data_IF_884256692591
#
_entry.id   IF_884256692591
#
_cell.length_a   1.000
_cell.length_b   1.000
_cell.length_c   1.000
_cell.angle_alpha   90.00
_cell.angle_beta   90.00
_cell.angle_gamma   90.00
#
_symmetry.space_group_name_H-M   'P 1'
#
loop_
_entity.id
_entity.type
_entity.pdbx_description
1 polymer ?
#
# COMPACT_ATOMS: atom_id res chain seq x y z
N UNK A 1 30.54 11.35 4.95
CA UNK A 1 29.42 11.10 3.27
C UNK A 1 28.75 11.99 4.00
N UNK A 2 28.02 13.24 3.88
CA UNK A 2 26.98 13.49 4.41
C UNK A 2 25.41 13.67 3.77
N UNK A 3 24.17 12.70 3.93
CA UNK A 3 23.41 12.27 3.31
C UNK A 3 22.72 14.04 2.39
N UNK A 4 23.29 14.72 2.71
CA UNK A 4 22.49 16.27 2.56
C UNK A 4 23.68 17.73 1.97
N UNK A 5 24.88 17.06 1.42
CA UNK A 5 25.49 18.04 0.84
C UNK A 5 24.91 18.70 -0.58
N UNK A 6 25.34 20.08 -0.35
CA UNK A 6 24.87 21.26 -1.28
C UNK A 6 24.37 20.76 -2.64
N UNK A 7 25.27 19.62 -3.49
CA UNK A 7 25.64 19.36 -4.44
C UNK A 7 24.08 18.38 -4.57
N UNK A 8 23.11 17.76 -3.19
CA UNK A 8 22.69 17.24 -3.62
C UNK A 8 20.78 17.83 -3.37
N UNK A 9 21.19 18.87 -3.01
CA UNK A 9 19.73 19.63 -2.08
C UNK A 9 20.02 21.45 -3.18
N UNK A 10 21.28 21.35 -3.31
CA UNK A 10 21.15 22.94 -4.35
C UNK A 10 20.99 23.07 -5.36
N UNK A 11 20.59 23.91 -5.98
CA UNK A 11 19.83 24.74 -7.14
C UNK A 11 18.39 24.51 -7.17
N UNK A 12 17.41 25.27 -5.73
CA UNK A 12 16.21 25.41 -5.73
C UNK A 12 15.25 23.37 -5.63
N UNK A 13 16.21 22.10 -5.21
CA UNK A 13 16.00 21.38 -5.20
C UNK A 13 15.20 21.29 -3.56
N UNK A 14 14.13 20.41 -3.52
CA UNK A 14 13.60 20.11 -2.07
C UNK A 14 13.24 18.18 -1.48
N UNK A 15 13.34 18.39 -0.25
CA UNK A 15 13.39 16.94 0.18
C UNK A 15 11.79 16.89 0.66
N UNK A 16 11.17 15.94 0.68
CA UNK A 16 9.70 15.82 0.79
C UNK A 16 9.73 14.61 2.01
N UNK A 17 9.67 14.37 2.97
CA UNK A 17 9.13 12.92 3.53
C UNK A 17 7.26 12.77 3.82
N UNK A 18 7.27 12.05 3.27
CA UNK A 18 5.46 11.98 3.03
C UNK A 18 5.21 10.32 4.16
N UNK A 19 3.89 10.59 4.48
CA UNK A 19 3.59 9.65 5.42
C UNK A 19 2.09 9.40 5.13
N UNK A 20 1.63 8.22 5.04
CA UNK A 20 0.56 7.72 4.35
C UNK A 20 -0.15 8.17 2.91
N UNK A 21 0.78 8.75 2.13
CA UNK A 21 0.55 9.36 1.47
C UNK A 21 0.32 10.85 0.67
N UNK A 22 0.47 11.64 2.01
CA UNK A 22 0.57 12.96 2.65
C UNK A 22 -1.01 13.22 2.24
N UNK A 23 -2.13 12.48 2.72
CA UNK A 23 -3.43 12.69 1.87
C UNK A 23 -4.14 12.45 3.37
N UNK A 24 -5.71 13.27 3.14
CA UNK A 24 -6.78 13.29 4.02
C UNK A 24 -7.40 11.91 3.82
N UNK A 25 -7.23 10.85 5.00
CA UNK A 25 -7.60 9.41 4.25
C UNK A 25 -9.13 9.30 4.25
N UNK A 26 -10.21 10.20 4.84
CA UNK A 26 -11.18 10.28 4.85
C UNK A 26 -12.02 10.53 3.63
N UNK A 27 -11.89 11.17 2.72
CA UNK A 27 -11.89 11.75 1.51
C UNK A 27 -10.93 10.98 0.26
N UNK A 28 -10.10 10.71 0.31
CA UNK A 28 -8.93 9.71 -0.01
C UNK A 28 -9.27 8.52 -0.46
N UNK A 29 -9.45 7.74 0.55
CA UNK A 29 -10.20 6.27 0.76
C UNK A 29 -11.53 6.18 -0.26
N UNK A 30 -12.48 7.21 -0.01
CA UNK A 30 -13.74 7.24 -0.76
C UNK A 30 -13.34 7.10 -2.11
N UNK A 31 -12.24 8.06 -2.17
CA UNK A 31 -12.26 8.51 -4.05
C UNK A 31 -11.57 7.19 -4.17
N UNK A 32 -10.66 6.61 -3.81
CA UNK A 32 -9.60 5.51 -4.33
C UNK A 32 -11.06 4.42 -4.77
N UNK A 33 -11.96 3.99 -3.77
CA UNK A 33 -12.75 3.39 -3.41
C UNK A 33 -13.69 3.45 -5.26
N UNK A 34 -13.86 4.62 -5.63
CA UNK A 34 -14.77 4.95 -6.69
C UNK A 34 -14.17 4.65 -7.67
N UNK A 35 -12.72 5.00 -7.71
CA UNK A 35 -11.74 4.77 -9.13
C UNK A 35 -11.90 3.17 -9.54
N UNK A 36 -12.04 2.20 -8.27
CA UNK A 36 -11.80 0.97 -8.32
C UNK A 36 -13.67 0.36 -9.09
N UNK A 37 -14.52 0.92 -8.63
CA UNK A 37 -15.73 0.61 -8.76
C UNK A 37 -15.66 1.06 -10.33
N UNK A 38 -14.86 2.31 -10.64
CA UNK A 38 -15.41 2.44 -12.39
C UNK A 38 -14.03 1.80 -13.11
N UNK A 39 -13.49 0.33 -12.61
CA UNK A 39 -12.56 -0.17 -13.18
C UNK A 39 -11.16 0.54 -13.13
N UNK A 40 -11.23 1.73 -12.51
CA UNK A 40 -9.77 2.12 -13.16
C UNK A 40 -8.60 2.02 -12.49
N UNK A 41 -8.87 1.24 -10.75
CA UNK A 41 -7.88 0.86 -9.76
C UNK A 41 -8.29 -0.72 -9.90
N UNK A 42 -7.74 -1.17 -10.59
CA UNK A 42 -7.56 -3.10 -10.32
C UNK A 42 -7.46 -3.68 -9.06
N UNK A 43 -7.51 -2.96 -8.21
CA UNK A 43 -6.18 -3.52 -6.61
C UNK A 43 -7.10 -4.78 -6.11
N UNK A 44 -7.54 -5.34 -6.79
CA UNK A 44 -8.41 -6.92 -6.70
C UNK A 44 -7.36 -7.68 -7.17
N UNK A 45 -6.52 -7.39 -8.25
CA UNK A 45 -6.21 -8.21 -8.95
C UNK A 45 -4.76 -9.29 -7.60
N UNK A 46 -4.48 -8.16 -7.21
CA UNK A 46 -3.51 -8.66 -6.20
C UNK A 46 -3.38 -8.78 -5.02
N UNK A 47 -4.75 -9.04 -4.77
CA UNK A 47 -5.69 -10.38 -3.17
C UNK A 47 -5.75 -11.31 -3.40
N UNK A 48 -5.51 -11.73 -2.24
CA UNK A 48 -6.07 -13.26 -1.90
C UNK A 48 -6.20 -13.41 -0.84
N UNK A 49 -7.55 -14.52 -0.74
CA UNK A 49 -8.81 -14.16 0.54
C UNK A 49 -8.14 -15.82 0.99
N UNK A 50 -8.45 -15.39 2.03
CA UNK A 50 -7.96 -16.43 3.49
C UNK A 50 -8.90 -16.75 4.54
N UNK A 51 -9.46 -18.11 5.40
CA UNK A 51 -10.28 -17.90 6.02
C UNK A 51 -9.33 -17.62 7.56
N UNK A 52 -10.42 -17.09 8.49
CA UNK A 52 -8.74 -16.81 9.83
C UNK A 52 -8.47 -17.69 10.06
N UNK A 53 -8.91 -19.02 10.45
CA UNK A 53 -8.31 -20.62 10.79
C UNK A 53 -6.59 -20.25 9.81
N UNK A 54 -6.26 -19.91 8.60
CA UNK A 54 -5.49 -20.18 7.75
C UNK A 54 -4.44 -18.72 8.16
N UNK A 55 -4.58 -18.31 8.98
CA UNK A 55 -3.82 -16.76 9.27
C UNK A 55 -2.30 -17.22 8.73
N UNK A 56 -1.73 -18.14 9.55
CA UNK A 56 -0.32 -18.78 9.39
C UNK A 56 0.32 -18.91 7.84
N UNK A 57 -0.47 -19.66 7.12
CA UNK A 57 -0.43 -19.59 5.94
C UNK A 57 -0.44 -18.02 4.84
N UNK A 58 -1.56 -17.23 5.15
CA UNK A 58 -1.27 -15.86 4.76
C UNK A 58 0.01 -14.82 4.81
N UNK A 59 0.37 -15.60 6.27
CA UNK A 59 1.18 -14.96 6.75
C UNK A 59 2.80 -15.36 6.13
N UNK A 60 2.94 -16.35 5.75
CA UNK A 60 3.81 -17.16 5.20
C UNK A 60 3.87 -16.97 3.39
N UNK A 61 2.75 -16.95 2.52
CA UNK A 61 2.57 -16.44 1.69
C UNK A 61 2.92 -15.09 0.88
N UNK A 62 2.38 -14.17 2.14
CA UNK A 62 3.38 -13.05 2.20
C UNK A 62 4.34 -12.71 2.51
N UNK A 63 5.15 -13.18 3.43
CA UNK A 63 6.86 -13.38 3.08
C UNK A 63 7.46 -13.49 2.21
N UNK A 64 6.83 -15.35 1.86
CA UNK A 64 7.99 -15.32 0.63
C UNK A 64 7.59 -14.15 -0.76
N UNK A 65 6.62 -13.54 -0.79
CA UNK A 65 6.34 -13.15 -2.08
C UNK A 65 5.74 -13.29 -3.04
N UNK A 66 4.68 -14.83 -2.93
CA UNK A 66 4.00 -15.08 -3.12
C UNK A 66 2.02 -14.41 -3.63
N UNK A 67 2.40 -13.42 -2.46
CA UNK A 67 1.06 -13.14 -2.48
C UNK A 67 1.06 -11.54 -1.86
N UNK A 68 0.73 -10.39 -2.60
CA UNK A 68 1.25 -9.33 -2.54
C UNK A 68 0.03 -8.61 -1.12
N UNK A 69 -0.91 -8.81 -1.37
CA UNK A 69 -1.83 -8.84 -0.05
C UNK A 69 -2.74 -9.76 0.12
N UNK A 70 -2.60 -10.77 1.31
CA UNK A 70 -3.17 -11.31 1.79
C UNK A 70 -4.89 -10.87 2.34
N UNK A 71 -5.92 -10.73 2.55
CA UNK A 71 -6.59 -10.64 3.40
C UNK A 71 -7.54 -11.76 4.28
N UNK A 72 -7.45 -11.87 5.33
CA UNK A 72 -8.69 -12.86 5.93
C UNK A 72 -10.47 -12.22 5.99
N UNK A 73 -10.84 -12.94 6.16
CA UNK A 73 -11.97 -13.38 6.41
C UNK A 73 -12.82 -13.90 7.51
N UNK A 74 -13.25 -12.93 8.33
CA UNK A 74 -13.93 -13.01 9.56
C UNK A 74 -14.94 -13.20 9.66
N UNK A 75 -15.38 -14.47 9.89
CA UNK A 75 -16.97 -15.05 10.72
C UNK A 75 -17.17 -15.90 9.26
N UNK A 76 -16.56 -16.88 8.84
CA UNK A 76 -16.54 -18.29 8.46
C UNK A 76 -17.18 -19.47 9.46
#
# INVERSE_FOLDING_TARGET
MHPLDMDHVGFARGIKGVVMGDSNPQTFVRYLASLHAQGKLPYDRFVKFYDFSDINQAIADSKSGEVIKPILRMGS
#
